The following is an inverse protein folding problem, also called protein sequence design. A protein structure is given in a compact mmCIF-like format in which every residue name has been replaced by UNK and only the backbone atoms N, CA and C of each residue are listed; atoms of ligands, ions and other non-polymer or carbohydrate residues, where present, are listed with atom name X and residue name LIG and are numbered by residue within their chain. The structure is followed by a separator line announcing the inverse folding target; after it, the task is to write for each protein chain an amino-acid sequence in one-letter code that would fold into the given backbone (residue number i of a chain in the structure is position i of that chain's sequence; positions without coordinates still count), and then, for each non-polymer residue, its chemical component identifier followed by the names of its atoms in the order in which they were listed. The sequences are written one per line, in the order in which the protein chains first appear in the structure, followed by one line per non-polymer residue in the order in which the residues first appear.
data_IF_075539162539
#
_entry.id   IF_075539162539
#
_cell.length_a   1.000
_cell.length_b   1.000
_cell.length_c   1.000
_cell.angle_alpha   90.00
_cell.angle_beta   90.00
_cell.angle_gamma   90.00
#
_symmetry.space_group_name_H-M   'P 1'
#
loop_
_entity.id
_entity.type
_entity.pdbx_description
1 polymer ?
#
# COMPACT_ATOMS: atom_id res chain seq x y z
N UNK A 1 -25.16 23.53 -5.39
CA UNK A 1 -24.13 22.46 -5.21
C UNK A 1 -23.58 21.38 -6.76
N UNK A 2 -23.82 21.81 -7.83
CA UNK A 2 -23.73 20.90 -9.00
C UNK A 2 -23.26 19.85 -8.74
N UNK A 3 -23.51 18.30 -8.83
CA UNK A 3 -23.11 17.15 -8.49
C UNK A 3 -22.22 17.12 -10.31
N UNK A 4 -21.05 16.89 -9.69
CA UNK A 4 -20.03 16.00 -11.03
C UNK A 4 -20.21 14.88 -11.49
N UNK A 5 -20.71 14.96 -13.05
CA UNK A 5 -21.02 13.85 -13.30
C UNK A 5 -19.68 12.53 -12.81
N UNK A 6 -20.86 11.17 -11.97
CA UNK A 6 -19.83 10.71 -11.19
C UNK A 6 -18.71 9.78 -11.77
N UNK A 7 -18.69 9.43 -13.22
CA UNK A 7 -18.02 8.37 -13.62
C UNK A 7 -16.81 8.42 -14.75
N UNK A 8 -16.11 9.87 -14.47
CA UNK A 8 -14.63 9.97 -15.92
C UNK A 8 -14.24 8.61 -15.24
N UNK A 9 -13.58 7.63 -15.92
CA UNK A 9 -12.84 6.10 -15.84
C UNK A 9 -11.31 6.48 -15.73
N UNK A 10 -10.63 7.81 -15.95
CA UNK A 10 -9.48 8.24 -16.15
C UNK A 10 -9.47 9.03 -14.51
N UNK A 11 -10.46 9.46 -13.80
CA UNK A 11 -10.19 10.52 -12.95
C UNK A 11 -10.72 9.56 -11.41
N UNK A 12 -9.57 9.23 -10.45
CA UNK A 12 -9.66 8.57 -9.21
C UNK A 12 -11.59 9.24 -8.58
N UNK A 13 -11.95 8.54 -7.80
CA UNK A 13 -13.46 9.32 -6.85
C UNK A 13 -12.42 9.87 -6.15
N UNK A 14 -13.45 10.62 -5.56
CA UNK A 14 -12.49 12.01 -4.55
C UNK A 14 -13.11 11.21 -3.27
N UNK A 15 -13.88 10.25 -2.99
CA UNK A 15 -14.52 9.68 -1.97
C UNK A 15 -13.96 8.41 -1.93
N UNK A 16 -13.29 7.24 -1.21
CA UNK A 16 -12.65 6.21 -0.55
C UNK A 16 -13.78 5.13 -0.65
N UNK A 17 -13.67 4.08 -0.17
CA UNK A 17 -14.54 3.38 0.29
C UNK A 17 -14.79 3.81 1.48
N UNK A 18 -15.89 3.39 2.10
CA UNK A 18 -15.78 4.41 3.77
C UNK A 18 -15.56 3.34 4.71
N UNK A 19 -15.19 1.97 4.21
CA UNK A 19 -14.30 1.02 5.01
C UNK A 19 -12.64 1.48 5.09
N UNK A 20 -12.26 2.08 4.48
CA UNK A 20 -10.81 2.95 4.57
C UNK A 20 -10.34 3.34 6.03
N UNK A 21 -9.32 3.51 6.42
CA UNK A 21 -8.45 3.67 7.90
C UNK A 21 -8.18 5.40 7.33
N UNK A 22 -8.18 6.08 8.52
CA UNK A 22 -8.18 7.84 8.40
C UNK A 22 -6.88 8.20 7.82
N UNK A 23 -5.61 7.10 7.96
CA UNK A 23 -4.51 7.32 7.23
C UNK A 23 -4.46 6.96 6.16
N UNK A 24 -5.22 6.01 5.23
CA UNK A 24 -5.63 5.88 3.78
C UNK A 24 -6.40 6.19 2.77
N UNK A 25 -7.17 6.85 3.98
CA UNK A 25 -8.39 8.17 3.13
C UNK A 25 -7.52 9.15 2.93
N UNK A 26 -6.63 9.71 3.99
CA UNK A 26 -5.58 10.87 3.49
C UNK A 26 -4.54 10.86 2.36
N UNK A 27 -3.94 9.56 2.62
CA UNK A 27 -2.97 9.13 0.98
C UNK A 27 -3.75 9.49 0.14
N UNK A 28 -4.84 8.58 -0.19
CA UNK A 28 -5.62 8.76 -0.97
C UNK A 28 -6.28 10.08 -1.42
N UNK A 29 -6.12 11.14 -0.81
CA UNK A 29 -6.80 12.46 -0.84
C UNK A 29 -5.77 13.23 -1.72
N UNK A 30 -4.75 12.79 -0.61
CA UNK A 30 -2.99 13.52 -1.38
C UNK A 30 -3.02 12.56 -2.96
N UNK A 31 -2.73 11.96 -3.75
CA UNK A 31 -2.78 10.97 -4.45
C UNK A 31 -3.53 11.85 -5.21
N UNK A 32 -4.74 11.69 -5.11
CA UNK A 32 -6.11 12.22 -6.16
C UNK A 32 -5.60 13.46 -6.34
N UNK A 33 -5.17 14.87 -5.04
CA UNK A 33 -4.35 16.01 -5.59
C UNK A 33 -2.93 16.29 -6.48
N UNK A 34 -2.47 15.13 -6.25
CA UNK A 34 -1.44 15.39 -7.76
C UNK A 34 -1.64 14.46 -8.61
N UNK A 35 -3.13 13.65 -8.52
CA UNK A 35 -3.06 13.65 -10.03
C UNK A 35 -3.98 14.64 -10.93
N UNK A 36 -5.01 15.45 -10.38
CA UNK A 36 -5.45 17.05 -10.49
C UNK A 36 -4.04 17.88 -11.01
N UNK A 37 -3.12 17.88 -10.27
CA UNK A 37 -1.78 18.80 -10.70
C UNK A 37 -1.16 18.33 -11.64
N UNK A 38 -0.81 17.12 -11.80
CA UNK A 38 -0.61 16.38 -13.04
C UNK A 38 -1.34 16.63 -14.58
N UNK A 39 -2.58 16.53 -14.89
CA UNK A 39 -3.48 17.22 -15.23
C UNK A 39 -3.59 18.42 -15.60
N UNK A 40 -3.06 19.77 -14.43
CA UNK A 40 -2.73 21.06 -14.91
C UNK A 40 -1.29 21.23 -14.89
N UNK A 41 -0.32 20.49 -14.96
CA UNK A 41 0.97 20.21 -16.05
C UNK A 41 1.30 19.48 -17.05
N UNK A 42 0.10 18.71 -17.51
CA UNK A 42 0.01 18.22 -18.90
C UNK A 42 -0.40 19.85 -19.72
N UNK A 43 -1.36 20.43 -19.28
CA UNK A 43 -1.87 21.42 -19.76
C UNK A 43 -0.75 22.67 -20.11
N UNK A 44 -0.22 22.97 -18.94
CA UNK A 44 1.51 24.82 -19.52
C UNK A 44 2.55 23.27 -20.02
N UNK A 45 2.71 22.11 -19.98
CA UNK A 45 3.40 21.66 -20.75
C UNK A 45 3.01 21.35 -22.25
N UNK A 46 1.67 21.35 -22.65
CA UNK A 46 1.03 22.08 -24.26
C UNK A 46 1.22 23.50 -24.64
N UNK A 47 0.56 24.53 -23.65
CA UNK A 47 1.18 25.70 -24.01
C UNK A 47 2.56 26.14 -24.45
N UNK A 48 3.62 25.70 -22.83
CA UNK A 48 4.55 26.13 -23.28
C UNK A 48 5.65 25.18 -24.44
N UNK A 49 5.29 23.81 -25.19
CA UNK A 49 5.57 23.71 -26.08
C UNK A 49 5.16 24.31 -27.55
N UNK A 50 3.92 24.63 -27.89
CA UNK A 50 3.59 25.65 -28.32
C UNK A 50 4.36 27.02 -28.41
N UNK A 51 4.43 27.15 -27.49
CA UNK A 51 4.97 28.45 -27.52
C UNK A 51 6.77 28.55 -27.55
N UNK A 52 7.37 27.36 -27.48
CA UNK A 52 8.75 27.19 -27.64
C UNK A 52 9.24 26.85 -29.55
N UNK A 53 7.91 26.05 -29.66
CA UNK A 53 7.93 26.00 -31.56
C UNK A 53 7.91 27.53 -32.14
N UNK A 54 6.67 28.21 -31.29
CA UNK A 54 7.27 29.75 -32.15
C UNK A 54 8.04 30.58 -32.13
N UNK A 55 8.66 30.20 -30.77
CA UNK A 55 10.02 31.10 -30.61
C UNK A 55 11.16 30.32 -31.07
N UNK A 56 11.07 29.18 -31.91
CA UNK A 56 12.58 28.57 -32.47
C UNK A 56 12.74 27.43 -31.63
N UNK A 57 12.54 27.65 -29.92
CA UNK A 57 13.63 26.71 -29.16
C UNK A 57 13.05 25.21 -29.42
N UNK A 58 13.48 24.51 -30.55
CA UNK A 58 13.14 22.99 -30.39
C UNK A 58 13.54 22.05 -29.59
N UNK A 59 14.81 21.98 -28.77
CA UNK A 59 14.94 21.69 -27.88
C UNK A 59 14.07 21.61 -26.66
N UNK A 60 13.86 22.69 -26.13
CA UNK A 60 12.27 23.08 -25.27
C UNK A 60 11.45 22.48 -25.82
N UNK A 61 11.21 22.33 -27.14
CA UNK A 61 9.98 21.58 -27.51
C UNK A 61 9.58 20.33 -27.55
N UNK A 62 10.52 19.46 -28.11
CA UNK A 62 11.04 18.03 -27.89
C UNK A 62 10.87 17.72 -26.36
N UNK A 63 11.83 18.45 -25.30
CA UNK A 63 11.75 17.96 -24.10
C UNK A 63 9.79 18.05 -23.98
N UNK A 64 9.53 18.81 -23.84
CA UNK A 64 8.13 19.23 -23.74
C UNK A 64 6.82 18.09 -23.79
N UNK A 65 7.54 18.00 -25.11
CA UNK A 65 6.28 17.01 -26.14
C UNK A 65 6.67 14.98 -25.70
N UNK A 66 8.02 14.95 -25.07
CA UNK A 66 8.27 13.74 -24.49
C UNK A 66 7.51 13.93 -22.95
N UNK A 67 8.34 15.01 -22.15
CA UNK A 67 7.31 15.21 -21.09
C UNK A 67 5.50 14.94 -21.07
N UNK A 68 5.41 15.60 -22.30
CA UNK A 68 3.65 15.37 -22.31
C UNK A 68 3.00 13.62 -22.54
N UNK A 69 3.90 13.39 -23.19
CA UNK A 69 3.90 11.85 -23.43
C UNK A 69 3.68 10.70 -22.09
N UNK A 70 5.03 10.75 -21.51
CA UNK A 70 5.25 10.57 -20.04
C UNK A 70 4.32 11.23 -19.19
N UNK A 71 3.90 12.11 -19.13
CA UNK A 71 2.66 12.96 -18.02
C UNK A 71 1.11 11.92 -18.54
N UNK A 72 1.07 12.02 -19.85
CA UNK A 72 -0.44 11.20 -19.78
C UNK A 72 -0.27 9.56 -19.13
N UNK A 73 0.84 8.86 -19.73
CA UNK A 73 1.20 7.54 -19.74
C UNK A 73 0.79 7.56 -17.94
N UNK A 74 1.59 8.45 -17.22
CA UNK A 74 1.78 8.32 -15.48
C UNK A 74 0.42 8.73 -15.48
N UNK A 75 -0.22 9.47 -15.53
CA UNK A 75 -1.99 9.75 -15.46
C UNK A 75 -2.58 8.45 -15.51
N UNK A 76 -2.38 7.91 -16.71
CA UNK A 76 -3.27 6.90 -17.44
C UNK A 76 -3.26 5.33 -16.45
N UNK A 77 -1.98 5.05 -15.89
CA UNK A 77 -1.66 4.08 -15.20
C UNK A 77 -1.86 4.21 -14.04
N UNK A 78 -1.99 5.33 -13.39
CA UNK A 78 -2.06 5.79 -11.88
C UNK A 78 -3.49 5.34 -11.17
N UNK A 79 -4.62 5.06 -11.78
CA UNK A 79 -6.06 4.58 -11.31
C UNK A 79 -5.48 3.14 -11.07
N UNK A 80 -5.44 2.15 -12.14
CA UNK A 80 -5.07 0.33 -11.62
C UNK A 80 -3.97 0.31 -11.10
N UNK A 81 -2.56 1.45 -10.93
CA UNK A 81 -1.51 1.09 -10.22
C UNK A 81 -1.67 1.21 -8.77
N UNK A 82 -2.12 2.33 -8.34
CA UNK A 82 -1.85 3.21 -6.91
C UNK A 82 -4.02 2.73 -6.40
N UNK A 83 -4.51 3.70 -7.14
CA UNK A 83 -5.92 3.84 -6.82
C UNK A 83 -6.87 2.20 -6.49
N UNK A 84 -6.54 1.01 -7.54
CA UNK A 84 -6.91 -0.05 -6.89
C UNK A 84 -6.77 -0.70 -6.17
N UNK A 85 -5.19 -1.14 -6.08
CA UNK A 85 -4.72 -2.02 -4.41
C UNK A 85 -5.13 -0.90 -3.37
N UNK A 86 -5.01 0.16 -3.69
CA UNK A 86 -5.81 1.22 -2.12
C UNK A 86 -7.02 0.86 -1.69
N UNK A 87 -7.78 0.67 -3.13
CA UNK A 87 -9.16 0.41 -2.80
C UNK A 87 -9.66 -1.02 -2.60
N UNK A 88 -8.84 -2.20 -2.75
CA UNK A 88 -8.29 -3.22 -2.51
C UNK A 88 -8.48 -3.38 -1.07
N UNK A 89 -7.74 -2.71 -0.31
CA UNK A 89 -6.57 -2.81 1.42
C UNK A 89 -5.46 -3.84 0.97
N UNK A 90 -4.67 -3.77 0.26
CA UNK A 90 -3.46 -4.05 -0.54
C UNK A 90 -2.50 -3.03 -0.12
N UNK A 91 -2.68 -2.34 0.98
CA UNK A 91 -1.74 -1.34 1.42
C UNK A 91 -0.32 -1.28 1.18
N UNK A 92 0.48 -2.56 1.44
CA UNK A 92 1.98 -2.75 0.94
C UNK A 92 2.35 -2.49 -0.22
N UNK A 93 1.29 -3.11 -1.44
CA UNK A 93 1.39 -2.80 -3.09
C UNK A 93 0.94 -1.49 -3.45
N UNK A 94 0.12 -1.36 -2.78
CA UNK A 94 -0.55 0.19 -2.68
C UNK A 94 1.15 1.39 -2.94
N UNK A 95 1.21 0.96 -1.99
CA UNK A 95 2.79 1.67 -1.21
C UNK A 95 3.83 1.68 -2.42
N UNK A 96 4.46 0.37 -2.20
CA UNK A 96 5.46 -0.14 -2.85
C UNK A 96 5.67 0.93 -4.39
N UNK A 97 4.15 0.47 -5.24
CA UNK A 97 3.88 1.19 -6.27
C UNK A 97 4.04 2.74 -6.35
N UNK A 98 3.49 3.81 -4.90
CA UNK A 98 3.02 5.24 -4.59
C UNK A 98 4.55 5.79 -4.61
N UNK A 99 5.54 5.21 -3.99
CA UNK A 99 6.86 5.43 -4.22
C UNK A 99 7.75 5.58 -5.04
N UNK A 100 7.51 4.16 -6.45
CA UNK A 100 7.92 4.42 -7.80
C UNK A 100 7.33 4.92 -8.53
N UNK A 101 5.86 5.26 -8.60
CA UNK A 101 5.06 6.77 -9.58
C UNK A 101 5.51 7.99 -8.60
N UNK A 102 6.16 8.15 -7.43
CA UNK A 102 6.20 9.67 -6.73
C UNK A 102 7.38 9.30 -7.56
N UNK A 103 8.60 9.02 -7.41
CA UNK A 103 10.06 9.36 -7.74
C UNK A 103 9.91 9.85 -9.47
N UNK A 104 9.19 8.73 -10.10
CA UNK A 104 9.10 9.05 -11.53
C UNK A 104 8.77 10.06 -12.20
N UNK A 105 6.99 10.95 -11.37
CA UNK A 105 6.86 11.65 -11.17
C UNK A 105 7.67 12.98 -10.50
N UNK A 106 8.14 12.64 -10.07
CA UNK A 106 9.20 13.77 -9.57
C UNK A 106 10.19 14.11 -10.60
N UNK A 107 10.75 13.15 -11.41
CA UNK A 107 11.45 13.50 -12.53
C UNK A 107 10.81 13.91 -13.96
N UNK A 108 9.68 13.38 -14.26
CA UNK A 108 9.28 13.74 -15.71
C UNK A 108 8.19 14.18 -15.46
N UNK A 109 6.95 14.53 -14.39
CA UNK A 109 5.81 15.15 -14.53
C UNK A 109 5.95 16.49 -13.39
N UNK A 110 6.79 16.43 -13.09
CA UNK A 110 7.34 18.03 -12.66
C UNK A 110 7.28 17.57 -11.11
N UNK A 111 8.44 18.58 -10.22
CA UNK A 111 8.49 18.65 -8.68
C UNK A 111 6.57 18.53 -7.94
N UNK A 112 6.16 19.34 -7.83
CA UNK A 112 4.67 19.43 -7.13
C UNK A 112 4.14 17.90 -7.40
N UNK A 113 3.94 17.25 -8.44
CA UNK A 113 3.07 16.21 -8.38
C UNK A 113 3.81 14.86 -7.96
N UNK A 114 5.07 15.13 -8.35
CA UNK A 114 5.89 13.88 -7.55
C UNK A 114 5.99 14.16 -6.10
N UNK A 115 6.40 15.52 -5.63
CA UNK A 115 6.15 16.16 -3.51
C UNK A 115 4.77 15.27 -3.28
N UNK A 116 3.65 15.56 -4.28
CA UNK A 116 2.14 15.05 -3.49
C UNK A 116 1.76 13.57 -3.36
N UNK A 117 2.74 12.77 -4.68
CA UNK A 117 2.84 11.64 -4.47
C UNK A 117 3.33 10.52 -2.83
N UNK A 118 4.71 11.98 -2.68
CA UNK A 118 5.68 11.17 -1.62
C UNK A 118 4.75 11.35 -0.48
N UNK A 119 4.24 12.59 -0.52
CA UNK A 119 3.51 13.28 0.59
C UNK A 119 2.63 11.67 0.97
N UNK A 120 1.38 11.42 -0.05
CA UNK A 120 0.96 10.39 -0.21
C UNK A 120 1.46 9.03 0.66
N UNK A 121 2.64 8.72 0.10
CA UNK A 121 3.07 7.37 0.57
C UNK A 121 3.24 7.18 2.02
N UNK A 122 4.21 8.37 2.41
CA UNK A 122 4.55 8.56 3.99
C UNK A 122 3.62 8.38 4.63
N UNK A 123 1.78 9.14 4.23
CA UNK A 123 0.81 8.89 4.81
C UNK A 123 0.53 7.41 4.81
N UNK A 124 0.41 6.85 4.26
CA UNK A 124 0.02 5.34 3.96
C UNK A 124 0.96 4.48 4.58
N UNK A 125 2.34 4.89 4.84
CA UNK A 125 3.09 4.24 5.78
C UNK A 125 2.79 4.14 7.37
N UNK A 126 1.75 5.01 7.55
CA UNK A 126 1.41 5.38 9.03
C UNK A 126 0.47 3.94 9.25
N UNK A 127 -0.29 3.33 8.27
CA UNK A 127 -1.38 2.54 8.56
C UNK A 127 -0.32 1.05 8.56
N UNK A 128 1.23 0.89 8.55
CA UNK A 128 1.65 0.10 8.84
C UNK A 128 2.16 -0.23 10.26
N UNK A 129 2.16 1.14 10.92
CA UNK A 129 2.69 1.40 12.62
C UNK A 129 1.17 0.09 13.39
N UNK A 130 1.84 -0.34 14.25
CA UNK A 130 1.09 -0.93 15.48
C UNK A 130 0.01 -0.47 16.21
N UNK A 131 0.12 0.58 16.31
CA UNK A 131 -1.33 1.45 16.68
C UNK A 131 -2.39 1.34 15.37
N UNK A 132 -2.11 1.32 14.17
CA UNK A 132 -3.47 0.82 12.93
C UNK A 132 -3.52 -0.58 12.63
N UNK A 133 -2.92 -1.45 13.58
CA UNK A 133 -2.84 -3.04 13.75
C UNK A 133 -3.91 -3.44 14.26
N UNK A 134 -4.69 -2.70 15.20
CA UNK A 134 -6.07 -2.78 15.79
C UNK A 134 -7.05 -2.16 15.21
N UNK A 135 -7.29 -2.28 13.68
CA UNK A 135 -8.56 -1.84 13.26
C UNK A 135 -8.60 -3.33 12.37
N UNK A 136 -10.16 -2.90 12.64
CA UNK A 136 -10.48 -4.65 12.66
C UNK A 136 -10.82 -5.27 11.38
N UNK A 137 -9.42 -6.18 11.05
CA UNK A 137 -10.10 -7.43 9.52
C UNK A 137 -11.56 -8.07 9.95
N UNK A 138 -12.27 -7.12 10.58
CA UNK A 138 -13.94 -7.67 10.78
C UNK A 138 -14.43 -7.42 9.78
N UNK A 139 -14.40 -6.57 8.82
CA UNK A 139 -15.06 -6.00 7.92
C UNK A 139 -14.78 -6.87 6.36
N UNK A 140 -14.07 -7.86 6.45
CA UNK A 140 -13.72 -8.99 5.61
C UNK A 140 -14.19 -9.98 5.30
N UNK A 141 -14.74 -10.20 6.72
CA UNK A 141 -15.57 -11.51 7.46
C UNK A 141 -17.23 -11.35 7.94
N UNK A 142 -18.10 -10.92 6.99
CA UNK A 142 -19.36 -11.24 6.96
C UNK A 142 -20.35 -12.14 6.34
N UNK A 143 -21.02 -12.75 6.08
CA UNK A 143 -21.44 -12.98 5.31
C UNK A 143 -22.60 -12.83 6.40
N UNK A 144 -23.66 -12.12 5.33
CA UNK A 144 -24.81 -11.63 6.67
C UNK A 144 -25.66 -12.55 7.00
N UNK A 145 -25.66 -12.30 8.53
CA UNK A 145 -26.77 -12.59 10.10
C UNK A 145 -26.95 -11.70 10.46
N UNK A 146 -27.91 -11.65 10.79
CA UNK A 146 -29.19 -11.02 11.34
C UNK A 146 -28.97 -11.48 12.81
N UNK A 147 -28.99 -11.16 14.22
CA UNK A 147 -29.92 -10.78 14.62
C UNK A 147 -29.62 -9.60 16.02
N UNK A 148 -30.63 -8.78 16.19
CA UNK A 148 -31.24 -7.96 17.71
C UNK A 148 -30.08 -7.35 18.27
N UNK A 149 -31.28 -6.02 18.71
CA UNK A 149 -31.09 -4.98 19.98
C UNK A 149 -30.65 -5.09 21.21
N UNK A 150 -29.95 -4.40 21.95
CA UNK A 150 -29.71 -4.34 23.45
C UNK A 150 -29.12 -2.87 23.64
N UNK A 151 -29.26 -2.23 24.75
CA UNK A 151 -29.17 -0.64 24.84
C UNK A 151 -27.73 -0.18 25.47
N UNK A 152 -27.61 1.09 25.61
CA UNK A 152 -27.05 1.65 25.94
C UNK A 152 -26.47 1.77 27.62
N UNK A 153 -24.90 1.87 27.80
CA UNK A 153 -24.33 2.30 28.88
C UNK A 153 -22.67 2.91 28.63
N UNK A 154 -22.58 3.99 29.66
CA UNK A 154 -21.87 5.12 29.33
C UNK A 154 -20.51 5.70 29.04
N UNK A 155 -19.98 7.04 28.67
CA UNK A 155 -19.04 7.57 28.43
C UNK A 155 -17.72 7.16 29.22
N UNK A 156 -16.46 6.96 28.35
CA UNK A 156 -14.68 6.82 28.25
C UNK A 156 -14.27 7.58 29.65
N UNK A 157 -13.73 6.80 30.32
CA UNK A 157 -12.33 7.08 31.52
C UNK A 157 -11.06 7.18 30.45
N UNK A 158 -10.37 8.85 30.41
CA UNK A 158 -9.07 8.45 29.95
C UNK A 158 -8.12 7.69 30.51
N UNK A 159 -7.68 7.30 29.76
CA UNK A 159 -6.21 6.00 30.08
C UNK A 159 -5.03 7.05 29.80
N UNK A 160 -4.32 7.48 30.89
CA UNK A 160 -2.94 8.44 30.86
C UNK A 160 -1.69 7.25 30.55
N UNK A 161 -0.94 8.10 29.64
CA UNK A 161 -0.24 7.50 29.52
C UNK A 161 1.24 7.22 30.11
N UNK A 162 1.50 5.80 29.53
CA UNK A 162 2.43 5.30 30.29
C UNK A 162 3.49 4.52 29.67
N UNK A 163 4.69 5.34 30.22
CA UNK A 163 5.75 4.96 29.03
C UNK A 163 6.41 3.97 29.72
N UNK A 164 6.93 3.08 29.16
CA UNK A 164 8.16 2.00 28.95
C UNK A 164 9.58 1.79 29.91
N UNK A 165 9.53 1.81 30.87
CA UNK A 165 11.15 1.07 31.92
C UNK A 165 12.28 1.48 31.24
N UNK A 166 13.45 2.37 31.25
CA UNK A 166 14.30 1.56 30.73
C UNK A 166 15.48 0.61 30.99
N UNK A 167 15.72 -0.35 30.22
CA UNK A 167 16.20 -1.42 30.30
C UNK A 167 17.41 -1.11 30.98
N UNK A 168 17.94 -2.08 31.91
CA UNK A 168 19.03 -2.07 32.52
C UNK A 168 20.50 -2.92 31.42
N UNK A 169 21.13 -2.15 31.49
CA UNK A 169 22.63 -3.02 30.99
C UNK A 169 22.85 -3.91 31.54
N UNK A 170 23.24 -5.23 31.44
CA UNK A 170 23.93 -6.35 32.30
C UNK A 170 25.43 -6.19 31.99
N UNK A 171 26.19 -6.67 33.27
CA UNK A 171 27.72 -6.26 33.34
C UNK A 171 28.38 -7.54 32.46
N UNK A 172 29.67 -7.40 31.84
CA UNK A 172 30.27 -8.12 30.87
C UNK A 172 30.93 -9.12 31.75
N UNK A 173 30.53 -10.53 31.04
CA UNK A 173 31.20 -11.80 31.63
C UNK A 173 32.55 -11.85 30.63
N UNK A 174 33.66 -12.37 32.11
CA UNK A 174 35.25 -12.18 31.85
C UNK A 174 34.95 -13.86 30.30
N UNK A 175 36.03 -13.49 29.47
CA UNK A 175 36.30 -14.36 28.34
C UNK A 175 37.54 -15.52 29.08
N UNK A 176 36.94 -16.96 28.62
CA UNK A 176 37.54 -18.23 27.95
C UNK A 176 38.63 -17.91 26.92
N UNK A 177 40.15 -18.61 26.88
CA UNK A 177 40.89 -18.72 25.66
C UNK A 177 40.53 -19.93 24.51
N UNK A 178 41.24 -20.02 23.38
CA UNK A 178 40.53 -20.09 22.27
C UNK A 178 41.08 -21.50 21.82
N UNK A 179 40.17 -22.34 21.33
CA UNK A 179 40.16 -23.93 20.76
C UNK A 179 39.69 -24.07 19.80
N UNK A 180 40.72 -24.53 18.76
CA UNK A 180 40.75 -24.61 17.53
C UNK A 180 39.22 -25.44 16.41
N UNK A 181 39.34 -25.46 14.84
CA UNK A 181 38.30 -24.75 14.40
C UNK A 181 37.50 -26.13 13.82
N UNK A 182 36.30 -26.45 13.62
CA UNK A 182 35.36 -27.83 13.18
C UNK A 182 34.05 -27.45 12.66
N UNK A 183 33.35 -27.61 11.74
CA UNK A 183 33.07 -27.62 10.45
C UNK A 183 31.79 -26.67 10.30
N UNK A 184 31.57 -26.37 8.91
CA UNK A 184 30.68 -25.80 8.69
C UNK A 184 29.84 -26.18 8.70
N UNK A 185 28.16 -26.06 8.71
CA UNK A 185 27.04 -26.57 9.12
C UNK A 185 26.46 -26.36 7.59
N UNK A 186 25.92 -27.70 6.62
CA UNK A 186 25.52 -27.77 5.25
C UNK A 186 23.71 -27.01 5.09
N UNK A 187 24.21 -26.93 3.68
CA UNK A 187 22.88 -26.78 3.18
C UNK A 187 21.78 -27.64 3.66
N UNK A 188 20.62 -26.57 4.00
CA UNK A 188 19.25 -27.65 4.70
C UNK A 188 18.68 -27.59 2.87
N UNK A 189 18.94 -28.34 2.38
CA UNK A 189 18.11 -28.73 1.06
C UNK A 189 17.56 -29.84 1.20
N UNK A 190 16.13 -29.58 2.03
CA UNK A 190 14.80 -30.78 2.33
C UNK A 190 14.24 -30.19 3.25
N UNK A 191 12.78 -29.69 2.81
CA UNK A 191 11.76 -30.44 2.36
C UNK A 191 10.75 -30.40 1.19
N UNK A 192 10.60 -30.80 0.21
CA UNK A 192 9.55 -30.80 -0.48
C UNK A 192 8.32 -31.50 0.27
N UNK A 193 7.93 -30.35 0.52
CA UNK A 193 6.86 -31.07 1.18
C UNK A 193 5.70 -31.98 0.48
N UNK A 194 6.16 -33.28 1.24
CA UNK A 194 4.72 -34.04 1.11
C UNK A 194 3.67 -33.72 1.02
N UNK A 195 2.93 -34.02 -0.46
CA UNK A 195 1.46 -33.68 -0.52
C UNK A 195 0.29 -34.76 -0.71
N UNK A 196 -0.40 -34.42 0.23
CA UNK A 196 -1.58 -35.51 0.50
C UNK A 196 -2.86 -35.01 -0.06
N UNK A 197 -3.51 -35.96 -0.34
CA UNK A 197 -4.67 -36.05 -1.10
C UNK A 197 -5.95 -35.90 -0.11
N UNK A 198 -6.71 -34.80 0.29
CA UNK A 198 -8.04 -35.42 0.63
C UNK A 198 -8.92 -36.22 0.06
N UNK A 199 -9.41 -37.50 0.95
CA UNK A 199 -10.55 -37.78 0.79
C UNK A 199 -11.83 -37.70 0.55
N UNK A 200 -12.24 -36.85 1.42
CA UNK A 200 -13.67 -35.95 1.34
C UNK A 200 -13.48 -34.83 0.25
N UNK A 201 -12.60 -34.03 -0.31
CA UNK A 201 -12.87 -32.90 -1.11
C UNK A 201 -11.95 -33.21 -2.10
N UNK A 202 -11.15 -33.90 -2.34
CA UNK A 202 -10.05 -34.44 -3.26
C UNK A 202 -9.33 -33.43 -3.68
N UNK A 203 -8.65 -32.72 -2.62
CA UNK A 203 -7.85 -31.47 -2.27
C UNK A 203 -6.32 -31.48 -2.07
N UNK A 204 -5.26 -31.60 -2.80
CA UNK A 204 -3.89 -31.89 -2.37
C UNK A 204 -3.40 -30.84 -1.45
N UNK A 205 -3.00 -30.97 -0.28
CA UNK A 205 -2.04 -30.09 0.62
C UNK A 205 -1.04 -30.38 1.54
N UNK A 206 -0.41 -30.00 2.01
CA UNK A 206 1.08 -30.41 2.25
C UNK A 206 0.61 -31.30 3.76
N UNK A 207 1.35 -32.64 3.85
CA UNK A 207 1.31 -33.28 5.15
C UNK A 207 1.80 -32.76 6.27
N UNK A 208 1.98 -31.82 6.83
CA UNK A 208 2.14 -31.14 7.82
C UNK A 208 0.96 -30.47 8.36
N UNK A 209 -0.26 -30.68 7.75
CA UNK A 209 -1.38 -30.00 8.27
C UNK A 209 -2.41 -31.03 8.71
N UNK A 210 -2.71 -31.24 10.06
CA UNK A 210 -3.84 -32.09 10.26
C UNK A 210 -5.33 -32.61 10.18
N UNK A 211 -5.20 -31.23 9.56
CA UNK A 211 -7.07 -31.41 9.18
C UNK A 211 -7.08 -30.34 7.41
N UNK A 212 -7.79 -30.99 6.65
CA UNK A 212 -8.01 -30.42 5.55
C UNK A 212 -8.20 -28.90 5.27
N UNK A 213 -7.70 -28.09 4.65
CA UNK A 213 -8.31 -26.37 4.94
C UNK A 213 -9.61 -26.23 3.45
N UNK A 214 -9.78 -27.15 2.82
CA UNK A 214 -11.03 -26.95 2.22
C UNK A 214 -11.92 -27.11 2.66
N UNK A 215 -12.51 -28.77 3.64
CA UNK A 215 -13.77 -29.37 4.06
C UNK A 215 -13.35 -29.64 5.77
N UNK A 216 -12.10 -28.86 6.47
CA UNK A 216 -12.30 -29.38 7.62
C UNK A 216 -11.78 -30.48 8.20
N UNK A 217 -11.90 -31.43 7.41
CA UNK A 217 -12.14 -33.41 7.79
C UNK A 217 -10.81 -33.67 8.16
N UNK A 218 -10.33 -34.52 9.58
CA UNK A 218 -8.66 -34.89 10.04
C UNK A 218 -8.14 -35.37 8.93
N UNK A 219 -7.06 -35.82 8.76
CA UNK A 219 -6.72 -36.67 7.79
C UNK A 219 -6.60 -38.06 8.23
N UNK A 220 -6.69 -38.71 7.37
CA UNK A 220 -6.86 -40.43 8.04
C UNK A 220 -5.81 -41.12 6.83
#
# INVERSE_FOLDING_TARGET
MTEMPKNIPFLANSTGPAWLPAAAKDARQFAYWGQLIMLLMLLIAFIGAIASIATGSWGTAIYLLISMVVIAFLYYMMVPSVFTPLDQGKFKEASDRLIIWGIIGLIFGGVIPGILLLIAFIRLQEVFQPQYQQYPTQYYQQPQQYPQQAPPVPPQQTQQYQAPPAQYQAPPVPVPPPAQPAPAPEQHNSSRAEMIKCKNCGVQYPAFMRNCPNCGTPRQ
#
